data_IF_794606675051
#
_entry.id   IF_794606675051
#
_cell.length_a   1.000
_cell.length_b   1.000
_cell.length_c   1.000
_cell.angle_alpha   90.00
_cell.angle_beta   90.00
_cell.angle_gamma   90.00
#
_symmetry.space_group_name_H-M   'P 1'
#
loop_
_entity.id
_entity.type
_entity.pdbx_description
1 polymer ?
#
# COMPACT_ATOMS: atom_id res chain seq x y z
N UNK A 1 1.49 8.35 10.94
CA UNK A 1 0.57 9.26 11.61
C UNK A 1 -0.40 8.50 12.57
N UNK A 2 -0.88 7.59 12.12
CA UNK A 2 -1.73 6.56 12.92
C UNK A 2 -1.08 6.15 14.44
N UNK A 3 0.35 5.52 14.36
CA UNK A 3 0.48 5.70 15.84
C UNK A 3 0.49 7.03 17.05
N UNK A 4 0.28 8.06 16.52
CA UNK A 4 0.16 8.68 17.44
C UNK A 4 -1.37 8.90 18.09
N UNK A 5 -2.41 8.59 17.35
CA UNK A 5 -3.69 7.96 18.24
C UNK A 5 -3.54 6.73 18.53
N UNK A 6 -2.86 5.68 17.89
CA UNK A 6 -2.69 4.45 19.04
C UNK A 6 -2.11 4.97 20.42
N UNK A 7 -1.16 5.57 20.32
CA UNK A 7 -0.10 5.63 21.89
C UNK A 7 -0.96 6.72 22.70
N UNK A 8 -1.88 7.42 21.97
CA UNK A 8 -3.04 8.20 22.46
C UNK A 8 -2.41 9.42 22.87
N UNK A 9 -1.30 10.02 22.38
CA UNK A 9 -0.66 11.52 22.00
C UNK A 9 -1.47 12.42 21.35
N UNK A 10 -2.36 12.21 20.33
CA UNK A 10 -3.33 13.03 19.59
C UNK A 10 -4.72 12.01 19.58
N UNK A 11 -5.70 12.80 19.84
CA UNK A 11 -7.36 12.17 20.08
C UNK A 11 -7.62 12.22 19.14
N UNK A 12 -7.47 12.86 17.55
CA UNK A 12 -7.55 12.24 16.53
C UNK A 12 -6.89 12.30 15.25
N UNK A 13 -6.91 11.93 14.20
CA UNK A 13 -6.13 12.06 12.75
C UNK A 13 -6.74 11.97 11.57
N UNK A 14 -6.75 12.74 10.82
CA UNK A 14 -7.23 12.89 9.39
C UNK A 14 -6.17 12.29 8.28
N UNK A 15 -6.59 10.99 7.98
CA UNK A 15 -5.99 9.99 6.88
C UNK A 15 -6.63 9.22 5.99
N UNK A 16 -5.75 8.45 4.77
CA UNK A 16 -6.34 7.69 4.75
C UNK A 16 -6.86 6.34 4.81
N UNK A 17 -7.62 5.08 4.82
CA UNK A 17 -7.95 4.09 5.49
C UNK A 17 -7.41 3.38 5.43
N UNK A 18 -5.59 3.47 4.28
CA UNK A 18 -5.35 2.57 3.55
C UNK A 18 -3.98 2.22 4.83
N UNK A 19 -3.74 3.67 5.00
CA UNK A 19 -2.95 4.01 6.38
C UNK A 19 -3.40 3.54 7.54
N UNK A 20 -4.41 3.94 8.11
CA UNK A 20 -4.99 3.47 9.38
C UNK A 20 -5.43 1.63 9.81
N UNK A 21 -5.83 1.33 8.71
CA UNK A 21 -5.90 -0.22 8.94
C UNK A 21 -5.08 -1.02 8.74
N UNK A 22 -3.54 -0.56 8.99
CA UNK A 22 -2.13 -1.33 9.41
C UNK A 22 -1.82 -1.27 10.83
N UNK A 23 -2.77 -0.91 11.50
CA UNK A 23 -3.18 -1.02 13.12
C UNK A 23 -3.83 -1.81 13.23
N UNK A 24 -4.33 -2.16 14.43
CA UNK A 24 -5.19 -2.71 15.17
C UNK A 24 -6.07 -1.80 15.33
N UNK A 25 -7.67 -2.27 15.57
CA UNK A 25 -8.75 -0.93 15.60
C UNK A 25 -8.86 -0.83 17.04
N UNK A 26 -7.99 0.35 17.45
CA UNK A 26 -8.01 0.98 18.28
C UNK A 26 -8.73 2.24 18.50
N UNK A 27 -9.16 2.46 17.22
CA UNK A 27 -10.14 3.97 16.54
C UNK A 27 -11.66 3.66 16.52
N UNK A 28 -12.55 4.80 16.04
CA UNK A 28 -13.97 5.16 15.83
C UNK A 28 -13.58 5.69 14.25
N UNK A 29 -14.32 5.80 13.68
CA UNK A 29 -14.86 6.30 12.27
C UNK A 29 -16.20 7.02 12.94
N UNK A 30 -15.40 8.81 12.51
CA UNK A 30 -16.02 9.68 13.06
C UNK A 30 -16.98 10.75 11.84
N UNK A 31 -15.66 10.76 10.98
CA UNK A 31 -16.62 10.53 9.41
C UNK A 31 -15.50 10.54 7.92
N UNK A 32 -16.42 10.23 7.30
CA UNK A 32 -15.46 9.95 6.03
C UNK A 32 -15.62 10.28 4.66
N UNK A 33 -14.94 10.70 3.66
CA UNK A 33 -15.82 10.76 2.53
C UNK A 33 -14.59 9.86 1.53
N UNK A 34 -15.42 9.70 0.33
CA UNK A 34 -14.50 9.33 -0.89
C UNK A 34 -14.07 10.17 -1.39
N UNK A 35 -12.18 9.91 -1.92
CA UNK A 35 -11.23 10.53 -2.32
C UNK A 35 -11.71 10.03 -4.03
N UNK A 36 -11.86 11.43 -5.10
CA UNK A 36 -12.51 10.83 -6.30
C UNK A 36 -10.66 10.87 -7.52
N UNK A 37 -9.67 11.13 -7.10
CA UNK A 37 -8.62 11.25 -8.10
C UNK A 37 -7.62 10.03 -7.74
N UNK A 38 -7.59 9.88 -7.04
CA UNK A 38 -6.58 8.84 -6.30
C UNK A 38 -6.75 7.25 -6.44
N UNK A 39 -5.94 6.42 -6.78
CA UNK A 39 -6.62 5.01 -6.16
C UNK A 39 -4.85 4.16 -5.86
N UNK A 40 -5.10 3.20 -5.40
CA UNK A 40 -3.78 2.45 -4.77
C UNK A 40 -3.44 1.47 -6.03
N UNK A 41 -2.50 1.44 -6.19
CA UNK A 41 -1.20 0.63 -6.99
C UNK A 41 -0.39 -0.06 -6.46
N UNK A 42 0.13 -1.17 -7.06
CA UNK A 42 1.15 -2.45 -7.17
C UNK A 42 1.96 -1.69 -8.77
N UNK A 43 3.35 -1.19 -8.53
CA UNK A 43 3.99 -0.76 -9.09
C UNK A 43 5.36 -1.49 -9.15
N UNK A 44 5.89 -1.68 -10.73
CA UNK A 44 7.17 -2.13 -11.30
C UNK A 44 8.15 -1.40 -11.92
N UNK A 45 9.32 -1.66 -11.99
CA UNK A 45 9.85 -1.14 -13.28
C UNK A 45 9.62 -1.33 -14.28
N UNK A 46 9.82 -0.14 -15.25
CA UNK A 46 9.29 -0.41 -16.66
C UNK A 46 9.47 -1.85 -17.52
N UNK A 47 9.07 -2.48 -17.59
CA UNK A 47 9.19 -3.73 -18.91
C UNK A 47 9.47 -4.69 -18.15
N UNK A 48 9.36 -4.70 -16.29
CA UNK A 48 9.78 -6.08 -15.69
C UNK A 48 8.81 -7.08 -15.66
N UNK A 49 9.17 -8.01 -15.88
CA UNK A 49 8.92 -9.52 -16.08
C UNK A 49 8.29 -9.97 -14.61
N UNK A 50 7.01 -9.55 -14.26
CA UNK A 50 5.99 -10.41 -13.02
C UNK A 50 4.94 -11.50 -13.35
N UNK A 51 5.88 -12.67 -12.53
CA UNK A 51 5.41 -13.93 -12.81
C UNK A 51 4.69 -14.80 -11.50
N UNK A 52 3.79 -13.75 -10.82
CA UNK A 52 3.03 -14.89 -9.68
C UNK A 52 3.42 -16.10 -9.74
N UNK A 53 2.77 -17.08 -10.91
CA UNK A 53 2.64 -18.09 -10.93
C UNK A 53 4.26 -19.67 -10.36
N UNK A 54 5.13 -18.24 -10.44
CA UNK A 54 6.77 -18.96 -10.47
C UNK A 54 7.09 -18.69 -8.72
N UNK A 55 6.92 -17.66 -8.53
CA UNK A 55 6.50 -17.37 -7.03
C UNK A 55 6.97 -18.65 -6.17
N UNK A 56 7.74 -18.63 -5.37
CA UNK A 56 8.30 -20.17 -4.37
C UNK A 56 8.60 -20.00 -2.97
N UNK A 57 8.62 -21.28 -2.06
CA UNK A 57 8.56 -20.17 -0.63
C UNK A 57 10.25 -20.14 -0.51
N UNK A 58 11.11 -20.99 -1.55
CA UNK A 58 12.56 -20.78 -1.55
C UNK A 58 13.18 -19.22 -2.04
N UNK A 59 12.14 -18.91 -3.47
CA UNK A 59 12.94 -17.84 -4.23
C UNK A 59 11.59 -16.95 -4.22
N UNK A 60 11.48 -16.05 -3.21
CA UNK A 60 10.18 -15.26 -3.29
C UNK A 60 11.03 -13.78 -3.27
N UNK A 61 10.16 -13.07 -4.37
CA UNK A 61 10.10 -11.56 -4.40
C UNK A 61 10.04 -11.27 -3.16
N UNK A 62 10.94 -9.77 -3.57
CA UNK A 62 10.14 -9.02 -1.85
C UNK A 62 9.56 -7.66 -2.79
N UNK A 63 8.39 -7.00 -1.92
CA UNK A 63 7.60 -6.42 -2.18
C UNK A 63 8.13 -4.85 -0.88
N UNK A 64 7.86 -4.14 -1.52
CA UNK A 64 7.65 -2.08 -0.57
C UNK A 64 6.27 -2.08 -0.14
N UNK A 65 5.75 -2.28 0.94
CA UNK A 65 4.68 -1.41 1.33
C UNK A 65 4.79 -0.64 2.32
N UNK A 66 4.00 0.51 2.13
CA UNK A 66 3.39 1.17 2.84
C UNK A 66 2.04 0.65 3.81
N UNK A 67 1.09 0.30 2.43
CA UNK A 67 -0.41 -0.06 2.62
C UNK A 67 -0.86 -2.07 2.97
N UNK A 68 0.04 -2.43 3.53
CA UNK A 68 0.29 -3.86 3.77
C UNK A 68 -0.76 -4.76 4.00
N UNK A 69 -1.72 -4.17 5.03
CA UNK A 69 -3.13 -4.80 4.74
C UNK A 69 -3.87 -4.96 3.29
N UNK A 70 -3.77 -3.65 3.01
CA UNK A 70 -4.39 -4.26 1.17
C UNK A 70 -3.83 -4.96 0.26
N UNK A 71 -2.47 -4.81 0.26
CA UNK A 71 -1.65 -5.73 -0.59
C UNK A 71 -1.79 -6.96 0.18
N UNK A 72 -1.70 -7.14 1.22
CA UNK A 72 -1.89 -8.44 1.70
C UNK A 72 -2.99 -9.48 0.98
N UNK A 73 -4.17 -8.49 1.07
CA UNK A 73 -5.36 -8.88 0.78
C UNK A 73 -5.33 -8.99 -0.81
N UNK A 74 -5.10 -8.53 -1.86
CA UNK A 74 -4.82 -8.10 -3.05
C UNK A 74 -4.37 -9.60 -3.54
N UNK A 75 -3.28 -9.65 -2.99
CA UNK A 75 -2.73 -11.13 -3.14
C UNK A 75 -3.24 -12.07 -2.88
N UNK A 76 -3.48 -12.16 -1.77
CA UNK A 76 -4.33 -13.35 -1.44
C UNK A 76 -5.69 -13.59 -2.59
N UNK A 77 -6.18 -12.48 -2.84
CA UNK A 77 -7.46 -12.28 -3.95
C UNK A 77 -7.11 -13.03 -5.22
N UNK A 78 -5.76 -12.87 -5.44
CA UNK A 78 -5.07 -13.38 -6.26
C UNK A 78 -4.32 -15.02 -6.61
N UNK A 79 -4.99 -15.47 -5.43
CA UNK A 79 -4.40 -16.87 -5.06
C UNK A 79 -3.02 -16.66 -4.58
N UNK A 80 -2.32 -15.99 -4.21
CA UNK A 80 -0.79 -15.72 -3.70
C UNK A 80 -0.66 -16.25 -2.61
N UNK A 81 -0.23 -16.85 -2.42
CA UNK A 81 0.13 -17.16 -0.42
C UNK A 81 0.71 -16.13 0.39
N UNK A 82 0.70 -15.94 1.15
CA UNK A 82 2.04 -15.12 2.17
C UNK A 82 3.20 -15.64 2.29
N UNK A 83 3.34 -17.14 2.18
CA UNK A 83 4.71 -18.40 1.82
C UNK A 83 5.35 -18.01 1.01
N UNK A 84 4.70 -17.06 -0.16
CA UNK A 84 4.91 -16.83 -1.56
C UNK A 84 5.91 -15.81 -1.98
N UNK A 85 5.87 -14.67 -1.03
CA UNK A 85 6.38 -13.56 -1.26
C UNK A 85 7.03 -12.89 -0.24
N UNK A 86 7.78 -11.91 0.00
CA UNK A 86 8.12 -10.87 1.19
C UNK A 86 7.55 -9.54 1.17
N UNK A 87 7.01 -9.10 2.48
CA UNK A 87 6.67 -7.91 2.17
C UNK A 87 7.07 -7.26 3.53
N UNK A 88 7.75 -6.09 2.96
CA UNK A 88 8.52 -5.23 3.59
C UNK A 88 7.66 -3.66 4.10
N UNK A 89 7.41 -3.85 5.46
CA UNK A 89 6.62 -2.92 5.56
C UNK A 89 7.18 -1.09 5.59
N UNK A 90 7.16 -0.52 4.79
CA UNK A 90 7.91 1.03 4.47
C UNK A 90 7.23 1.64 5.27
N UNK A 91 7.46 2.80 5.76
CA UNK A 91 6.93 4.62 6.18
C UNK A 91 7.36 5.59 4.73
N UNK A 92 6.56 5.95 4.66
CA UNK A 92 6.62 7.09 3.76
C UNK A 92 6.55 6.21 1.90
N UNK A 93 7.34 6.49 0.95
CA UNK A 93 7.18 6.66 -0.31
C UNK A 93 7.95 5.51 -0.65
N UNK A 94 7.10 4.37 -0.46
CA UNK A 94 7.26 2.87 -1.27
C UNK A 94 8.35 2.78 -2.77
N UNK A 95 7.30 3.61 -3.71
CA UNK A 95 7.83 3.56 -4.95
C UNK A 95 9.33 4.09 -4.89
N UNK A 96 9.94 5.01 -3.57
CA UNK A 96 11.30 5.56 -3.78
C UNK A 96 12.14 4.50 -3.32
N UNK A 97 11.91 3.60 -2.75
CA UNK A 97 12.82 2.11 -2.75
C UNK A 97 13.02 1.52 -3.91
N UNK A 98 11.58 0.90 -4.80
CA UNK A 98 11.53 0.60 -6.01
C UNK A 98 12.65 1.43 -6.95
N UNK A 99 13.11 2.64 -7.02
CA UNK A 99 13.31 3.06 -7.39
C UNK A 99 15.16 3.25 -7.15
N UNK A 100 15.34 3.62 -5.84
CA UNK A 100 16.69 3.85 -5.32
C UNK A 100 17.83 2.34 -5.61
N UNK A 101 16.55 1.20 -4.86
CA UNK A 101 17.28 -0.15 -4.82
C UNK A 101 16.75 -1.04 -5.55
N UNK A 102 17.25 -2.07 -6.21
CA UNK A 102 17.24 -3.45 -7.24
C UNK A 102 16.96 -4.10 -6.50
N UNK A 103 16.99 -4.39 -5.24
CA UNK A 103 16.34 -5.48 -3.90
C UNK A 103 14.46 -5.64 -4.68
N UNK A 104 13.63 -4.50 -4.71
CA UNK A 104 12.25 -4.89 -4.82
C UNK A 104 11.73 -5.00 -6.31
N UNK A 105 11.26 -6.14 -6.39
CA UNK A 105 10.42 -6.73 -7.43
C UNK A 105 8.68 -5.32 -7.70
N UNK A 106 8.23 -5.55 -6.41
CA UNK A 106 6.92 -4.41 -6.80
C UNK A 106 7.55 -3.56 -5.17
N UNK A 107 7.12 -1.96 -5.72
CA UNK A 107 6.15 -1.30 -4.43
C UNK A 107 4.42 -1.17 -4.55
N UNK A 108 3.90 -0.92 -3.31
CA UNK A 108 2.67 0.04 -3.54
C UNK A 108 2.96 1.11 -3.56
N UNK A 109 1.99 2.39 -3.93
CA UNK A 109 2.00 3.73 -4.42
C UNK A 109 0.18 3.97 -4.63
N UNK A 110 0.23 5.56 -4.03
CA UNK A 110 -1.01 6.27 -4.15
C UNK A 110 -1.05 7.01 -5.52
N UNK A 111 -1.96 6.50 -6.59
CA UNK A 111 -1.34 7.15 -7.91
C UNK A 111 -2.54 8.48 -8.23
N UNK A 112 -2.31 9.50 -8.51
CA UNK A 112 -3.32 10.39 -8.47
C UNK A 112 -3.36 10.02 -10.60
N UNK A 113 -2.15 10.85 -11.00
CA UNK A 113 -1.86 10.88 -12.53
C UNK A 113 -0.81 10.03 -13.63
N UNK A 114 0.08 9.34 -12.73
CA UNK A 114 0.97 8.59 -12.77
C UNK A 114 2.14 9.22 -13.72
N UNK A 115 2.15 10.57 -13.48
CA UNK A 115 3.09 10.96 -13.95
C UNK A 115 4.52 10.80 -13.10
N UNK A 116 4.81 10.82 -11.78
CA UNK A 116 5.68 10.29 -10.78
C UNK A 116 5.97 9.18 -11.26
N UNK A 117 5.24 8.16 -11.61
CA UNK A 117 5.51 6.67 -12.24
C UNK A 117 6.59 6.57 -13.53
N UNK A 118 6.15 7.55 -14.35
CA UNK A 118 6.88 7.86 -15.57
C UNK A 118 7.76 8.23 -15.39
N UNK A 119 7.90 9.78 -14.83
CA UNK A 119 9.56 10.07 -14.42
C UNK A 119 10.66 9.38 -13.88
N UNK A 120 10.23 8.21 -13.15
CA UNK A 120 10.95 7.19 -12.73
C UNK A 120 10.96 5.81 -13.22
N UNK A 121 10.72 5.87 -14.22
CA UNK A 121 10.70 4.49 -15.12
C UNK A 121 9.56 3.61 -14.34
N UNK A 122 9.20 3.75 -13.88
CA UNK A 122 7.67 2.77 -13.08
C UNK A 122 6.76 2.50 -14.18
N UNK A 123 6.33 1.66 -13.80
CA UNK A 123 5.07 1.15 -14.65
C UNK A 123 4.08 0.68 -13.63
N UNK A 124 2.51 0.55 -13.50
CA UNK A 124 1.43 0.14 -13.08
C UNK A 124 1.03 -1.31 -13.62
N UNK A 125 1.53 -2.51 -12.67
CA UNK A 125 1.34 -3.90 -12.82
C UNK A 125 -0.19 -4.39 -12.62
N UNK A 126 -0.63 -3.52 -11.35
CA UNK A 126 -1.76 -4.09 -10.88
C UNK A 126 -2.45 -2.97 -10.23
N UNK A 127 -3.87 -2.53 -9.84
CA UNK A 127 -4.63 -1.81 -9.02
C UNK A 127 -5.24 -2.50 -7.96
N UNK A 128 -4.78 -2.00 -7.01
CA UNK A 128 -5.80 -2.59 -5.11
C UNK A 128 -6.39 -2.09 -5.47
N UNK A 129 -7.03 -0.75 -5.20
CA UNK A 129 -7.93 -0.18 -5.35
C UNK A 129 -8.63 1.18 -5.89
N UNK A 130 -9.40 0.60 -7.31
CA UNK A 130 -9.88 1.85 -7.68
C UNK A 130 -9.79 3.10 -7.62
N UNK A 131 -9.83 3.89 -8.76
CA UNK A 131 -9.99 5.38 -8.48
C UNK A 131 -11.46 5.23 -7.43
N UNK A 132 -11.98 6.39 -6.79
CA UNK A 132 -13.59 6.23 -6.60
C UNK A 132 -14.09 5.32 -5.37
N UNK A 133 -12.81 4.60 -5.08
CA UNK A 133 -12.60 3.95 -3.73
C UNK A 133 -12.01 4.47 -2.29
N UNK A 134 -10.80 5.32 -2.73
CA UNK A 134 -10.25 5.36 -1.79
C UNK A 134 -10.65 6.40 -0.69
N UNK A 135 -10.71 6.14 0.38
CA UNK A 135 -11.41 7.07 1.46
C UNK A 135 -10.76 7.64 2.39
N UNK A 136 -10.80 8.93 2.80
CA UNK A 136 -10.06 10.06 4.00
C UNK A 136 -10.92 10.05 4.68
N UNK A 137 -10.29 9.97 5.87
CA UNK A 137 -11.58 9.78 7.03
C UNK A 137 -10.83 10.47 8.75
N UNK A 138 -11.60 10.82 9.24
CA UNK A 138 -11.52 11.58 10.82
C UNK A 138 -11.62 10.58 11.59
N UNK A 139 -10.43 9.86 12.27
CA UNK A 139 -10.74 8.86 13.08
C UNK A 139 -10.45 9.18 14.63
N UNK A 140 -10.97 8.91 15.43
CA UNK A 140 -11.15 8.88 16.76
C UNK A 140 -10.35 7.99 17.69
N UNK A 141 -10.03 7.81 18.89
CA UNK A 141 -10.11 6.74 19.61
C UNK A 141 -11.20 6.04 20.31
N UNK A 142 -11.01 4.71 20.33
CA UNK A 142 -12.18 3.79 20.74
C UNK A 142 -12.14 3.89 22.37
N UNK A 143 -13.44 4.76 22.90
CA UNK A 143 -13.62 4.67 24.11
C UNK A 143 -13.99 3.03 24.91
#
# INVERSE_FOLDING_TARGET
MPWLLASKRVTHVITFETVIKNYPKFYTVLHEIVDPTHFLALVCRKGACIEPEKWTAQDKPLIASEHVHHVTRFLEQMDIKLDKYHLDKITGSSEGFLVNTAKYLLADTIVETGRTLEENNLEIWKIIIPKGQLRIGLYGYYN
#
